data_IF_874778164630
#
_entry.id   IF_874778164630
#
_cell.length_a   1.000
_cell.length_b   1.000
_cell.length_c   1.000
_cell.angle_alpha   90.00
_cell.angle_beta   90.00
_cell.angle_gamma   90.00
#
_symmetry.space_group_name_H-M   'P 1'
#
loop_
_entity.id
_entity.type
_entity.pdbx_description
1 polymer ?
#
# COMPACT_ATOMS: atom_id res chain seq x y z
N UNK A 1 -4.32 -9.06 -18.99
CA UNK A 1 -5.36 -9.74 -18.05
C UNK A 1 -6.57 -8.97 -17.68
N UNK A 2 -7.96 -9.41 -18.10
CA UNK A 2 -9.40 -8.32 -18.00
C UNK A 2 -9.68 -8.67 -16.68
N UNK A 3 -10.46 -7.83 -15.87
CA UNK A 3 -10.91 -8.07 -14.63
C UNK A 3 -11.92 -8.99 -14.30
N UNK A 4 -12.31 -9.76 -15.60
CA UNK A 4 -13.34 -10.94 -15.68
C UNK A 4 -12.43 -11.85 -15.42
N UNK A 5 -11.37 -12.44 -15.24
CA UNK A 5 -10.42 -13.38 -15.33
C UNK A 5 -11.02 -13.62 -13.86
N UNK A 6 -10.75 -12.32 -13.02
CA UNK A 6 -10.06 -12.45 -11.18
C UNK A 6 -11.43 -13.18 -10.86
N UNK A 7 -12.60 -12.62 -11.20
CA UNK A 7 -14.22 -13.01 -10.35
C UNK A 7 -14.69 -14.40 -10.76
N UNK A 8 -14.29 -14.86 -11.96
CA UNK A 8 -14.41 -16.89 -12.04
C UNK A 8 -13.92 -17.82 -11.15
N UNK A 9 -12.81 -17.11 -10.92
CA UNK A 9 -11.53 -17.90 -10.09
C UNK A 9 -12.40 -18.06 -8.20
N UNK A 10 -12.87 -17.34 -7.72
CA UNK A 10 -13.71 -17.34 -6.49
C UNK A 10 -14.94 -17.95 -6.22
N UNK A 11 -15.55 -18.58 -7.22
CA UNK A 11 -16.70 -19.46 -7.12
C UNK A 11 -16.95 -20.50 -7.98
N UNK A 12 -16.65 -21.73 -6.14
CA UNK A 12 -17.37 -22.74 -6.58
C UNK A 12 -17.45 -23.03 -5.14
N UNK A 13 -18.71 -23.20 -5.15
CA UNK A 13 -19.50 -23.57 -3.21
C UNK A 13 -19.52 -25.32 -3.79
N UNK A 14 -19.87 -25.43 -2.49
CA UNK A 14 -21.26 -26.84 -2.45
C UNK A 14 -21.29 -27.65 -1.00
N UNK A 15 -21.92 -27.77 -0.40
CA UNK A 15 -22.23 -27.96 1.19
C UNK A 15 -22.24 -29.32 1.42
N UNK A 16 -21.79 -29.85 3.20
CA UNK A 16 -21.97 -30.55 3.56
C UNK A 16 -22.31 -30.36 5.04
N UNK A 17 -23.12 -30.12 6.07
CA UNK A 17 -23.79 -31.04 7.14
C UNK A 17 -23.54 -32.13 7.70
N UNK A 18 -22.39 -32.20 8.46
CA UNK A 18 -22.14 -33.82 9.31
C UNK A 18 -21.89 -33.32 10.40
N UNK A 19 -22.83 -34.17 11.78
CA UNK A 19 -22.57 -33.99 12.44
C UNK A 19 -21.65 -35.32 13.13
N UNK A 20 -20.72 -35.16 13.81
CA UNK A 20 -19.92 -36.10 14.93
C UNK A 20 -19.88 -35.22 15.98
N UNK A 21 -20.62 -36.52 16.96
CA UNK A 21 -20.23 -36.85 18.07
C UNK A 21 -19.12 -37.99 18.12
N UNK A 22 -18.17 -37.81 19.48
CA UNK A 22 -17.66 -38.60 20.23
C UNK A 22 -16.55 -38.44 20.81
N UNK A 23 -16.72 -38.17 22.24
CA UNK A 23 -15.96 -38.57 23.81
C UNK A 23 -14.61 -38.58 23.44
N UNK A 24 -14.15 -37.72 24.68
CA UNK A 24 -13.02 -37.93 25.71
C UNK A 24 -11.92 -38.57 25.43
N UNK A 25 -10.54 -38.37 25.34
CA UNK A 25 -9.11 -38.92 25.54
C UNK A 25 -7.68 -38.37 25.30
N UNK A 26 -7.53 -37.13 25.86
CA UNK A 26 -6.02 -37.13 26.30
C UNK A 26 -4.98 -36.93 25.22
N UNK A 27 -5.22 -35.41 23.97
CA UNK A 27 -4.01 -35.07 23.25
C UNK A 27 -3.76 -34.11 23.04
N UNK A 28 -4.67 -32.95 23.78
CA UNK A 28 -5.42 -31.36 24.32
C UNK A 28 -4.56 -30.37 23.51
N UNK A 29 -3.43 -30.44 23.44
CA UNK A 29 -2.58 -28.80 23.32
C UNK A 29 -1.98 -29.01 22.23
N UNK A 30 -1.79 -29.76 20.93
CA UNK A 30 -1.19 -29.38 19.86
C UNK A 30 -2.25 -29.37 18.95
N UNK A 31 -3.60 -29.84 18.67
CA UNK A 31 -4.51 -29.44 18.05
C UNK A 31 -4.95 -28.04 18.44
N UNK A 32 -4.76 -27.52 19.62
CA UNK A 32 -5.49 -26.23 20.17
C UNK A 32 -4.41 -25.39 19.62
N UNK A 33 -3.06 -25.18 19.15
CA UNK A 33 -2.24 -24.63 18.88
C UNK A 33 -2.31 -24.38 17.48
N UNK A 34 -2.64 -25.41 16.24
CA UNK A 34 -2.95 -25.76 15.43
C UNK A 34 -4.46 -24.68 14.81
N UNK A 35 -5.35 -24.63 15.49
CA UNK A 35 -6.62 -24.14 15.52
C UNK A 35 -6.30 -22.87 15.53
N UNK A 36 -5.93 -22.56 16.54
CA UNK A 36 -5.73 -20.37 17.13
C UNK A 36 -4.47 -20.50 15.92
N UNK A 37 -3.30 -20.72 15.55
CA UNK A 37 -2.46 -20.33 14.55
C UNK A 37 -3.02 -20.66 13.16
N UNK A 38 -3.89 -21.00 12.99
CA UNK A 38 -4.78 -21.20 11.51
C UNK A 38 -5.88 -19.78 11.78
N UNK A 39 -6.34 -19.64 12.71
CA UNK A 39 -7.44 -18.39 13.16
C UNK A 39 -6.76 -17.33 12.90
N UNK A 40 -5.25 -17.59 13.52
CA UNK A 40 -4.71 -15.72 13.27
C UNK A 40 -4.05 -15.73 11.77
N UNK A 41 -4.02 -16.55 11.16
CA UNK A 41 -3.43 -16.67 9.65
C UNK A 41 -4.61 -16.06 9.01
N UNK A 42 -5.75 -16.64 9.01
CA UNK A 42 -6.82 -16.26 8.44
C UNK A 42 -7.44 -14.82 8.49
N UNK A 43 -7.22 -14.88 9.83
CA UNK A 43 -7.44 -13.08 10.36
C UNK A 43 -6.07 -12.11 9.60
N UNK A 44 -4.96 -12.57 9.10
CA UNK A 44 -3.87 -11.66 8.57
C UNK A 44 -4.68 -11.65 7.31
N UNK A 45 -5.22 -12.54 6.60
CA UNK A 45 -5.37 -12.15 5.07
C UNK A 45 -6.68 -10.97 5.11
N UNK A 46 -7.58 -11.21 6.18
CA UNK A 46 -8.52 -10.33 5.70
C UNK A 46 -8.12 -9.06 6.23
N UNK A 47 -6.72 -8.81 6.99
CA UNK A 47 -6.20 -7.26 7.62
C UNK A 47 -5.43 -7.12 5.89
N UNK A 48 -4.92 -7.84 5.22
CA UNK A 48 -4.15 -7.32 4.03
C UNK A 48 -5.12 -7.14 2.63
N UNK A 49 -6.46 -7.41 2.80
CA UNK A 49 -7.16 -7.57 2.09
C UNK A 49 -7.97 -5.87 2.56
N UNK A 50 -8.24 -5.72 3.66
CA UNK A 50 -8.60 -4.17 4.20
C UNK A 50 -7.28 -3.45 3.42
N UNK A 51 -5.96 -3.64 3.88
CA UNK A 51 -4.59 -2.68 3.28
C UNK A 51 -5.05 -2.15 1.85
N UNK A 52 -5.16 -3.48 1.23
CA UNK A 52 -5.50 -3.40 -0.86
C UNK A 52 -6.54 -2.45 -1.32
N UNK A 53 -7.57 -2.54 -0.33
CA UNK A 53 -9.06 -1.73 -0.55
C UNK A 53 -8.43 -0.39 -0.23
N UNK A 54 -7.80 -0.26 1.17
CA UNK A 54 -7.28 1.07 1.21
C UNK A 54 -6.33 1.86 0.16
N UNK A 55 -5.52 1.30 -0.09
CA UNK A 55 -4.43 1.71 -1.70
C UNK A 55 -5.36 2.22 -2.53
N UNK A 56 -6.30 0.84 -2.63
CA UNK A 56 -7.14 1.46 -4.74
C UNK A 56 -8.02 2.57 -4.55
N UNK A 57 -8.71 2.89 -2.78
CA UNK A 57 -9.24 3.74 -2.58
C UNK A 57 -8.78 5.27 -2.36
N UNK A 58 -7.38 4.91 -2.12
CA UNK A 58 -6.33 6.00 -1.85
C UNK A 58 -5.88 6.72 -3.31
N UNK A 59 -5.57 5.69 -4.03
CA UNK A 59 -5.14 5.81 -5.67
C UNK A 59 -6.29 6.50 -6.17
N UNK A 60 -8.01 6.02 -6.28
CA UNK A 60 -8.55 6.80 -6.47
C UNK A 60 -8.92 7.93 -6.31
N UNK A 61 -9.14 8.30 -5.19
CA UNK A 61 -9.26 9.66 -4.40
C UNK A 61 -8.00 10.58 -4.98
N UNK A 62 -6.68 9.95 -5.27
CA UNK A 62 -5.47 10.62 -5.39
C UNK A 62 -5.87 11.46 -7.12
N UNK A 63 -6.64 10.38 -7.87
CA UNK A 63 -6.80 10.66 -9.45
C UNK A 63 -8.10 11.91 -9.30
N UNK A 64 -8.73 11.45 -8.62
CA UNK A 64 -10.33 12.98 -8.29
C UNK A 64 -9.93 14.17 -7.68
N UNK A 65 -9.01 14.25 -6.86
CA UNK A 65 -8.17 15.26 -6.38
C UNK A 65 -7.04 16.43 -7.31
N UNK A 66 -6.40 15.02 -8.17
CA UNK A 66 -5.55 15.65 -9.57
C UNK A 66 -6.30 16.70 -10.41
N UNK A 67 -7.62 15.84 -10.63
CA UNK A 67 -8.58 16.39 -11.79
C UNK A 67 -9.71 17.90 -11.55
N UNK A 68 -9.86 17.42 -9.83
CA UNK A 68 -10.95 18.28 -9.73
C UNK A 68 -9.68 19.67 -8.54
N UNK A 69 -8.50 19.24 -8.30
CA UNK A 69 -8.23 20.24 -7.29
C UNK A 69 -9.09 20.38 -6.25
N UNK A 70 -9.63 19.23 -5.35
CA UNK A 70 -10.56 19.54 -4.27
C UNK A 70 -9.82 19.19 -3.16
N UNK A 71 -9.10 19.96 -2.58
CA UNK A 71 -7.85 19.42 -1.44
C UNK A 71 -8.63 19.01 -0.46
N UNK A 72 -10.14 19.68 -0.07
CA UNK A 72 -10.60 19.04 1.64
C UNK A 72 -11.11 18.09 1.42
N UNK A 73 -11.81 17.65 0.28
CA UNK A 73 -12.37 16.18 0.30
C UNK A 73 -11.18 15.26 0.40
N UNK A 74 -9.62 15.46 -0.31
CA UNK A 74 -8.98 14.62 -0.52
C UNK A 74 -8.13 14.56 0.95
N UNK A 75 -7.98 16.16 1.70
CA UNK A 75 -7.43 15.82 3.23
C UNK A 75 -8.53 14.59 3.98
N UNK A 76 -9.85 15.26 4.04
CA UNK A 76 -10.61 14.34 4.52
C UNK A 76 -10.11 12.74 4.28
N UNK A 77 -10.29 12.26 2.96
CA UNK A 77 -10.02 10.91 2.84
C UNK A 77 -8.46 10.69 3.48
N UNK A 78 -7.28 11.40 3.32
CA UNK A 78 -6.50 10.83 3.49
C UNK A 78 -6.06 10.65 5.49
N UNK A 79 -7.55 11.19 6.26
CA UNK A 79 -7.51 11.39 7.07
C UNK A 79 -8.08 10.01 7.49
N UNK A 80 -8.96 9.76 6.98
CA UNK A 80 -9.18 8.60 6.89
C UNK A 80 -8.77 6.79 7.15
N UNK A 81 -8.06 6.89 5.57
CA UNK A 81 -6.99 6.06 5.25
C UNK A 81 -6.10 5.97 6.20
N UNK A 82 -5.27 7.02 6.59
CA UNK A 82 -4.36 6.89 7.62
C UNK A 82 -4.64 6.18 8.90
N UNK A 83 -5.77 7.03 9.31
CA UNK A 83 -6.83 5.72 10.23
C UNK A 83 -6.76 3.91 10.54
N UNK A 84 -7.50 4.07 9.04
CA UNK A 84 -7.35 2.71 8.88
C UNK A 84 -6.30 1.74 8.60
N UNK A 85 -4.86 2.37 7.90
CA UNK A 85 -3.58 1.89 7.89
C UNK A 85 -2.96 1.83 9.82
N UNK A 86 -3.24 2.42 10.46
CA UNK A 86 -2.83 2.81 11.84
C UNK A 86 -3.55 1.30 12.40
N UNK A 87 -4.98 1.15 12.06
CA UNK A 87 -5.64 -0.10 12.74
C UNK A 87 -5.19 -1.22 12.81
N UNK A 88 -5.23 -1.37 11.11
CA UNK A 88 -4.57 -2.88 10.46
C UNK A 88 -3.03 -2.80 10.73
N UNK A 89 -1.84 -2.03 11.10
CA UNK A 89 -1.08 -2.10 11.81
C UNK A 89 -1.42 -2.21 13.26
N UNK A 90 -1.89 -1.79 13.84
CA UNK A 90 -1.91 -2.63 15.14
C UNK A 90 -2.24 -3.38 16.01
N UNK A 91 -3.52 -3.91 14.25
CA UNK A 91 -4.02 -5.45 14.77
C UNK A 91 -3.00 -6.39 14.68
N UNK A 92 -1.70 -6.10 13.24
CA UNK A 92 -0.85 -7.05 12.85
C UNK A 92 -0.21 -6.92 14.10
N UNK A 93 0.30 -6.38 14.79
CA UNK A 93 1.51 -6.05 16.04
C UNK A 93 0.91 -6.85 16.56
N UNK A 94 -0.35 -6.98 17.54
CA UNK A 94 -0.95 -7.80 18.57
C UNK A 94 -0.86 -9.06 17.87
N UNK A 95 -1.60 -9.65 16.61
CA UNK A 95 -0.90 -10.62 16.58
C UNK A 95 0.91 -11.53 16.57
N UNK A 96 1.58 -10.35 15.90
CA UNK A 96 3.22 -11.07 16.29
C UNK A 96 3.16 -11.44 17.77
N UNK A 97 2.96 -10.59 18.63
CA UNK A 97 3.23 -11.14 20.38
C UNK A 97 2.31 -12.52 20.39
N UNK A 98 0.83 -12.17 19.69
CA UNK A 98 0.41 -13.56 19.97
C UNK A 98 0.70 -15.15 19.58
N UNK A 99 1.93 -15.11 18.33
CA UNK A 99 2.67 -15.59 17.44
C UNK A 99 4.40 -16.00 18.29
N UNK A 100 4.46 -15.03 19.21
CA UNK A 100 5.32 -14.94 20.31
C UNK A 100 5.28 -15.68 21.98
N UNK A 101 4.02 -15.54 22.10
CA UNK A 101 3.40 -16.22 23.10
C UNK A 101 4.14 -17.89 23.32
N UNK A 102 4.56 -17.95 24.24
CA UNK A 102 4.48 -19.87 24.77
C UNK A 102 3.78 -20.63 24.22
N UNK A 103 2.42 -20.26 24.31
CA UNK A 103 1.35 -20.96 24.04
C UNK A 103 0.99 -21.72 22.30
N UNK A 104 1.73 -20.38 21.14
CA UNK A 104 1.81 -20.66 19.77
C UNK A 104 3.45 -21.32 19.63
N UNK A 105 3.72 -20.35 20.17
CA UNK A 105 5.38 -20.52 20.18
C UNK A 105 6.22 -20.64 18.98
N UNK A 106 5.59 -19.69 17.46
CA UNK A 106 5.30 -19.66 16.17
C UNK A 106 6.70 -18.45 16.10
N UNK A 107 7.57 -17.81 15.94
CA UNK A 107 8.25 -17.16 16.02
C UNK A 107 8.72 -16.83 14.69
N UNK A 108 8.69 -18.15 13.91
CA UNK A 108 8.83 -17.86 12.12
C UNK A 108 7.33 -17.16 11.45
N UNK A 109 6.58 -17.40 12.02
CA UNK A 109 5.09 -16.73 11.90
C UNK A 109 5.24 -15.07 12.18
N UNK A 110 5.56 -14.94 13.13
CA UNK A 110 5.97 -13.61 14.01
C UNK A 110 7.01 -13.18 13.27
N UNK A 111 8.02 -13.56 12.57
CA UNK A 111 9.20 -12.36 12.01
C UNK A 111 8.36 -12.40 10.54
N UNK A 112 7.21 -13.14 9.94
CA UNK A 112 7.13 -12.87 8.54
C UNK A 112 6.05 -11.67 8.64
N UNK A 113 5.65 -11.55 9.70
CA UNK A 113 4.13 -10.64 9.85
C UNK A 113 5.14 -9.20 10.02
N UNK A 114 6.28 -9.35 10.99
CA UNK A 114 7.37 -8.08 10.70
C UNK A 114 7.93 -7.80 9.52
N UNK A 115 7.82 -8.89 8.48
CA UNK A 115 8.57 -8.34 7.20
C UNK A 115 7.40 -8.09 6.24
N UNK A 116 6.20 -8.55 6.36
CA UNK A 116 5.29 -8.05 5.51
C UNK A 116 4.91 -6.41 6.37
N UNK A 117 4.81 -6.13 8.11
CA UNK A 117 5.09 -4.84 7.97
C UNK A 117 6.32 -3.86 7.51
N UNK A 118 7.29 -4.11 7.94
CA UNK A 118 8.11 -3.13 7.00
C UNK A 118 7.61 -3.37 5.63
N UNK A 119 7.35 -4.04 5.00
CA UNK A 119 7.24 -4.01 3.10
C UNK A 119 6.09 -3.05 2.88
N UNK A 120 4.82 -3.17 3.84
CA UNK A 120 3.82 -2.57 3.68
C UNK A 120 4.13 -0.92 4.06
N UNK A 121 4.60 -0.63 5.29
CA UNK A 121 5.41 0.80 5.62
C UNK A 121 6.24 1.62 4.62
N UNK A 122 7.33 0.26 3.48
CA UNK A 122 7.75 0.92 2.38
C UNK A 122 6.74 1.35 1.45
N UNK A 123 6.15 0.67 0.56
CA UNK A 123 4.93 0.77 -0.30
C UNK A 123 4.09 1.87 0.21
N UNK A 124 3.36 2.20 1.33
CA UNK A 124 2.98 3.10 1.73
C UNK A 124 3.80 4.22 1.98
N UNK A 125 4.88 4.46 1.98
CA UNK A 125 5.84 5.76 2.02
C UNK A 125 5.98 5.66 0.76
N UNK A 126 6.62 4.89 -0.27
CA UNK A 126 6.53 5.18 -1.81
C UNK A 126 5.75 5.77 -2.04
N UNK A 127 4.49 4.84 -2.26
CA UNK A 127 3.02 5.45 -2.58
C UNK A 127 2.79 7.74 -1.99
N UNK A 128 3.16 7.90 -0.95
CA UNK A 128 3.31 8.90 -0.29
C UNK A 128 3.70 10.03 -1.63
N UNK A 129 5.21 9.20 -1.48
CA UNK A 129 6.38 9.59 -2.15
C UNK A 129 6.06 10.49 -3.79
N UNK A 130 4.93 9.30 -4.53
CA UNK A 130 4.79 9.75 -5.57
C UNK A 130 3.83 10.43 -5.90
N UNK A 131 2.49 10.70 -4.61
CA UNK A 131 1.37 11.35 -5.17
C UNK A 131 2.23 13.32 -4.82
N UNK A 132 2.96 12.92 -3.92
CA UNK A 132 4.18 14.40 -3.53
C UNK A 132 4.59 14.83 -4.83
N UNK A 133 5.03 13.85 -5.54
CA UNK A 133 6.26 14.61 -6.84
C UNK A 133 4.84 14.78 -8.01
N UNK A 134 4.07 13.91 -7.99
CA UNK A 134 3.05 14.20 -9.06
C UNK A 134 1.96 15.51 -8.83
N UNK A 135 1.73 15.71 -7.32
CA UNK A 135 1.33 16.86 -7.05
C UNK A 135 2.32 18.50 -7.65
N UNK A 136 3.32 18.33 -7.27
CA UNK A 136 4.41 19.01 -7.82
C UNK A 136 4.78 19.34 -8.87
N UNK A 137 4.53 18.23 -9.92
CA UNK A 137 4.15 18.28 -11.23
C UNK A 137 6.11 18.12 -11.70
N UNK A 138 6.44 17.91 -12.89
CA UNK A 138 7.35 18.45 -13.28
C UNK A 138 8.40 20.28 -13.72
N UNK A 139 9.66 19.85 -12.85
CA UNK A 139 9.83 21.50 -12.76
C UNK A 139 9.55 22.71 -13.57
N UNK A 140 9.74 21.70 -15.10
CA UNK A 140 9.71 22.35 -16.35
C UNK A 140 8.36 22.80 -16.85
N UNK A 141 7.15 22.09 -16.20
CA UNK A 141 6.08 22.54 -16.01
C UNK A 141 5.17 23.36 -15.42
N UNK A 142 5.86 23.30 -13.61
CA UNK A 142 5.31 24.24 -13.11
C UNK A 142 4.89 26.07 -13.66
N UNK A 143 3.67 26.31 -13.40
CA UNK A 143 3.25 27.62 -13.62
C UNK A 143 4.02 28.70 -12.69
N UNK A 144 4.89 29.15 -13.66
CA UNK A 144 5.64 30.72 -13.31
C UNK A 144 5.06 31.52 -12.56
N UNK A 145 5.33 31.63 -11.30
CA UNK A 145 4.43 33.21 -10.34
C UNK A 145 4.90 34.03 -10.81
N UNK A 146 3.72 35.19 -11.24
CA UNK A 146 4.38 36.47 -11.85
C UNK A 146 4.09 37.18 -10.35
N UNK A 147 4.62 36.69 -9.42
CA UNK A 147 4.53 37.32 -7.84
C UNK A 147 4.71 38.20 -7.57
N UNK A 148 6.34 38.17 -8.63
CA UNK A 148 7.79 39.80 -8.39
C UNK A 148 7.20 40.26 -10.25
N UNK A 149 6.47 40.44 -10.46
CA UNK A 149 6.05 40.52 -11.91
C UNK A 149 5.78 42.78 -11.60
N UNK A 150 6.28 43.37 -12.51
CA UNK A 150 6.08 44.53 -12.05
C UNK A 150 4.98 45.15 -12.80
N UNK A 151 4.40 44.51 -13.54
CA UNK A 151 3.43 44.95 -14.72
C UNK A 151 2.13 44.15 -14.35
N UNK A 152 0.96 44.83 -14.25
CA UNK A 152 -0.32 44.69 -13.81
C UNK A 152 -1.31 44.79 -14.76
N UNK A 153 -0.84 45.08 -16.35
CA UNK A 153 -1.87 44.93 -17.44
C UNK A 153 -1.65 44.22 -17.95
N UNK A 154 -2.23 42.34 -18.55
CA UNK A 154 -1.68 41.57 -19.32
C UNK A 154 -1.84 42.13 -20.55
N UNK A 155 -1.53 42.82 -21.26
CA UNK A 155 -1.17 43.02 -22.64
C UNK A 155 -0.40 44.39 -22.63
N UNK A 156 0.88 44.56 -21.96
CA UNK A 156 1.75 45.61 -21.82
C UNK A 156 2.74 45.08 -21.73
N UNK A 157 3.27 43.92 -21.18
CA UNK A 157 4.55 43.81 -21.00
C UNK A 157 4.80 42.42 -22.27
N UNK A 158 6.21 42.32 -23.14
CA UNK A 158 7.00 41.18 -22.89
C UNK A 158 7.66 40.90 -21.65
N UNK A 159 6.31 39.92 -20.87
CA UNK A 159 7.11 39.01 -19.98
C UNK A 159 8.49 38.94 -19.77
N UNK A 160 9.49 39.33 -19.26
CA UNK A 160 11.11 39.10 -19.08
C UNK A 160 10.63 37.37 -18.35
N UNK A 161 10.63 36.66 -18.70
CA UNK A 161 10.12 35.13 -18.58
C UNK A 161 10.88 34.26 -19.63
N UNK A 162 11.15 34.95 -20.60
CA UNK A 162 11.83 35.01 -22.00
C UNK A 162 13.51 35.23 -20.94
N UNK A 163 13.69 34.86 -19.83
CA UNK A 163 15.57 35.02 -19.89
C UNK A 163 15.72 34.48 -21.24
N UNK A 164 17.14 35.08 -21.53
CA UNK A 164 17.87 34.44 -22.34
C UNK A 164 18.45 33.22 -22.13
N UNK A 165 17.51 32.05 -22.79
CA UNK A 165 17.82 30.33 -22.54
C UNK A 165 18.99 30.68 -22.68
N UNK A 166 19.82 30.50 -22.08
CA UNK A 166 20.99 30.33 -21.47
C UNK A 166 21.48 29.26 -21.42
N UNK A 167 22.57 28.37 -21.53
CA UNK A 167 22.91 27.24 -22.32
C UNK A 167 23.03 26.77 -20.84
N UNK A 168 23.54 27.63 -20.30
CA UNK A 168 23.43 27.22 -18.66
C UNK A 168 21.86 26.84 -17.60
N UNK A 169 21.24 28.27 -18.23
CA UNK A 169 19.74 28.00 -17.71
C UNK A 169 18.99 27.08 -18.45
N UNK A 170 19.40 26.33 -19.22
CA UNK A 170 18.48 25.45 -20.25
C UNK A 170 19.47 24.17 -19.43
N UNK A 171 20.43 23.53 -19.50
CA UNK A 171 20.92 22.68 -18.72
C UNK A 171 20.79 22.65 -17.21
N UNK A 172 20.56 23.45 -16.82
CA UNK A 172 20.02 23.32 -15.19
C UNK A 172 18.37 22.44 -15.22
N UNK A 173 17.26 23.28 -15.80
CA UNK A 173 15.91 23.02 -16.01
C UNK A 173 16.21 21.54 -16.43
N UNK A 174 16.82 21.32 -17.30
CA UNK A 174 16.96 19.16 -18.12
C UNK A 174 17.65 18.87 -17.20
N UNK A 175 18.67 18.89 -16.49
CA UNK A 175 19.02 18.28 -14.93
C UNK A 175 17.80 17.95 -14.02
N UNK A 176 17.37 19.16 -13.29
CA UNK A 176 16.22 19.68 -12.22
C UNK A 176 15.02 18.22 -13.15
N UNK A 177 14.73 18.52 -14.33
CA UNK A 177 13.14 17.00 -14.70
C UNK A 177 13.78 15.70 -14.72
N UNK A 178 15.07 15.33 -15.44
CA UNK A 178 15.74 14.23 -15.10
C UNK A 178 15.84 13.48 -13.47
N UNK A 179 16.19 14.56 -13.02
CA UNK A 179 16.21 13.62 -11.41
C UNK A 179 14.68 13.48 -11.00
N UNK A 180 14.12 14.97 -11.05
CA UNK A 180 12.11 14.26 -10.80
C UNK A 180 11.84 13.17 -11.68
N UNK A 181 12.28 12.71 -12.81
CA UNK A 181 11.82 11.52 -13.41
C UNK A 181 12.45 10.42 -12.83
N UNK A 182 13.36 10.31 -12.45
CA UNK A 182 14.22 9.37 -12.20
C UNK A 182 13.85 8.85 -10.62
N UNK A 183 13.41 10.40 -9.48
CA UNK A 183 12.52 9.66 -8.51
C UNK A 183 11.50 8.99 -8.90
N UNK A 184 10.75 9.80 -9.60
CA UNK A 184 9.90 9.22 -9.82
C UNK A 184 9.87 7.52 -10.71
N UNK A 185 10.16 7.23 -10.84
CA UNK A 185 10.65 5.65 -11.28
C UNK A 185 11.01 5.15 -10.14
N UNK A 186 12.16 5.35 -9.62
CA UNK A 186 12.55 4.51 -8.40
C UNK A 186 11.56 4.91 -7.38
N UNK A 187 10.81 5.25 -7.30
CA UNK A 187 9.83 5.36 -6.47
C UNK A 187 8.55 4.68 -6.72
N UNK A 188 8.08 4.28 -7.98
CA UNK A 188 7.51 3.73 -8.82
C UNK A 188 7.69 1.70 -8.54
N UNK A 189 8.87 1.44 -8.66
CA UNK A 189 9.80 0.91 -8.91
C UNK A 189 9.91 -0.19 -7.22
N UNK A 190 9.87 0.78 -6.06
CA UNK A 190 9.91 0.32 -5.04
C UNK A 190 8.57 -0.06 -4.51
N UNK A 191 7.51 0.61 -5.00
CA UNK A 191 6.61 0.19 -4.56
C UNK A 191 5.78 -1.40 -5.36
N UNK A 192 6.69 -1.79 -6.88
CA UNK A 192 5.93 -2.76 -7.18
C UNK A 192 7.24 -3.73 -6.46
N UNK A 193 8.04 -3.14 -6.39
CA UNK A 193 8.75 -4.30 -5.39
C UNK A 193 8.10 -4.65 -4.39
N UNK A 194 8.29 -4.34 -3.26
CA UNK A 194 7.66 -4.01 -2.41
C UNK A 194 6.24 -4.95 -2.39
N UNK A 195 5.05 -4.68 -3.38
CA UNK A 195 4.22 -5.42 -3.22
C UNK A 195 4.34 -6.30 -3.75
N UNK A 196 5.51 -6.91 -4.40
CA UNK A 196 6.07 -8.37 -4.93
C UNK A 196 6.61 -9.26 -3.42
N UNK A 197 7.14 -8.74 -2.44
CA UNK A 197 7.71 -9.32 -1.58
C UNK A 197 6.49 -9.75 -0.48
N UNK A 198 5.45 -8.82 -0.08
CA UNK A 198 3.99 -8.83 0.29
C UNK A 198 3.23 -9.79 -0.17
N UNK A 199 3.04 -10.21 -1.52
CA UNK A 199 2.34 -11.48 -2.42
C UNK A 199 3.18 -12.71 -2.19
N UNK A 200 4.75 -12.56 -2.09
CA UNK A 200 5.34 -13.69 -1.86
C UNK A 200 4.96 -14.36 -0.42
N UNK A 201 5.19 -13.00 0.78
CA UNK A 201 4.52 -13.53 2.16
C UNK A 201 3.69 -13.99 1.93
N UNK A 202 3.00 -13.77 1.67
CA UNK A 202 0.84 -14.23 1.55
C UNK A 202 1.13 -15.34 0.87
N UNK A 203 1.66 -16.13 0.08
CA UNK A 203 1.34 -16.89 -0.69
C UNK A 203 1.89 -18.01 0.54
N UNK A 204 3.21 -17.81 1.25
CA UNK A 204 3.87 -18.63 2.41
C UNK A 204 2.89 -18.92 3.46
N UNK A 205 2.05 -18.00 3.62
CA UNK A 205 0.60 -18.05 4.84
C UNK A 205 -0.42 -18.94 4.50
N UNK A 206 -0.77 -18.50 2.95
CA UNK A 206 -1.50 -19.97 2.46
C UNK A 206 -0.95 -20.92 2.06
N UNK A 207 0.00 -21.45 2.37
CA UNK A 207 0.56 -22.89 1.88
C UNK A 207 0.54 -23.17 3.84
N UNK A 208 1.16 -22.46 4.56
CA UNK A 208 0.92 -23.11 6.11
C UNK A 208 -0.38 -22.91 6.65
N UNK A 209 -1.41 -22.35 6.15
CA UNK A 209 -2.70 -22.77 6.42
C UNK A 209 -3.33 -23.80 5.75
N UNK A 210 -3.14 -24.15 4.54
CA UNK A 210 -3.35 -24.89 3.51
C UNK A 210 -2.77 -26.42 4.58
N UNK A 211 -1.66 -26.47 5.08
CA UNK A 211 -0.87 -27.31 5.63
C UNK A 211 -1.87 -27.90 7.13
N UNK A 212 -1.98 -26.94 7.63
CA UNK A 212 -2.70 -26.74 9.47
C UNK A 212 -4.35 -27.36 8.38
N UNK A 213 -4.63 -27.21 7.79
CA UNK A 213 -6.55 -27.63 6.95
C UNK A 213 -6.12 -29.08 6.57
N UNK A 214 -5.54 -29.15 6.39
CA UNK A 214 -4.87 -31.16 5.86
C UNK A 214 -4.58 -32.13 7.42
N UNK A 215 -3.71 -31.26 8.29
CA UNK A 215 -3.55 -32.26 9.25
C UNK A 215 -4.96 -32.22 10.69
#
# INVERSE_FOLDING_TARGET
>A
MSAEDFQKKVSISDPLDREIKTECGGSSSSTGVASRTLVLLRRLLEIQERRAQAYAKLKRGFSEYVESNGEALYQKLCSEITAEFNECSKQVREMETLFLNPEVGRSDLAQLLSDIQTQEKQKLHLTVTIQVLKKAGRPSERMLTHENCKFKKPMQHECVHLHEITEAAGTEEAEADAEFDNALKEAIRGVQDAVTCINEYLEDIRYEIAALEAD
#
